data_IF_654398238582
#
_entry.id   IF_654398238582
#
_cell.length_a   1.000
_cell.length_b   1.000
_cell.length_c   1.000
_cell.angle_alpha   90.00
_cell.angle_beta   90.00
_cell.angle_gamma   90.00
#
_symmetry.space_group_name_H-M   'P 1'
#
loop_
_entity.id
_entity.type
_entity.pdbx_description
1 polymer ?
#
# COMPACT_ATOMS: atom_id res chain seq x y z
N UNK A 1 62.40 -20.55 -8.06
CA UNK A 1 61.18 -19.59 -8.40
C UNK A 1 60.14 -20.20 -8.24
N UNK A 2 59.13 -19.08 -6.93
CA UNK A 2 58.04 -19.53 -6.59
C UNK A 2 57.17 -18.09 -7.64
N UNK A 3 56.63 -18.24 -8.40
CA UNK A 3 55.79 -17.45 -8.94
C UNK A 3 54.74 -17.08 -8.03
N UNK A 4 54.24 -16.11 -6.52
CA UNK A 4 53.33 -15.40 -6.39
C UNK A 4 52.39 -15.05 -7.24
N UNK A 5 51.82 -16.03 -7.82
CA UNK A 5 50.10 -15.22 -8.51
C UNK A 5 49.78 -14.42 -7.61
N UNK A 6 50.06 -13.49 -7.17
CA UNK A 6 48.69 -12.75 -6.73
C UNK A 6 47.51 -12.31 -7.49
N UNK A 7 46.77 -13.81 -6.98
CA UNK A 7 45.05 -13.10 -7.24
C UNK A 7 44.52 -12.01 -6.84
N UNK A 8 44.64 -10.86 -7.85
CA UNK A 8 43.85 -9.89 -7.89
C UNK A 8 42.62 -10.03 -7.84
N UNK A 9 42.09 -10.42 -7.06
CA UNK A 9 40.89 -10.17 -6.91
C UNK A 9 39.88 -8.75 -6.88
N UNK A 10 39.77 -8.65 -8.16
CA UNK A 10 39.36 -6.91 -8.88
C UNK A 10 37.79 -6.81 -8.15
N UNK A 11 37.76 -5.79 -7.27
CA UNK A 11 36.84 -5.07 -6.65
C UNK A 11 36.04 -4.91 -7.60
N UNK A 12 34.56 -5.56 -7.71
CA UNK A 12 33.91 -4.66 -8.91
C UNK A 12 32.30 -4.28 -8.55
N UNK A 13 32.00 -3.40 -8.71
CA UNK A 13 30.84 -2.92 -8.76
C UNK A 13 29.90 -4.12 -9.84
N UNK A 14 28.85 -4.49 -8.40
CA UNK A 14 27.25 -5.09 -8.82
C UNK A 14 26.14 -4.52 -8.46
N UNK A 15 25.20 -4.41 -9.41
CA UNK A 15 23.68 -3.70 -9.25
C UNK A 15 23.26 -5.02 -8.73
N UNK A 16 22.13 -5.16 -7.24
CA UNK A 16 21.18 -5.64 -6.73
C UNK A 16 19.65 -5.13 -7.19
N UNK A 17 19.22 -5.70 -8.46
CA UNK A 17 17.91 -5.67 -8.51
C UNK A 17 16.45 -5.50 -8.07
N UNK A 18 15.72 -4.85 -7.97
CA UNK A 18 14.35 -4.56 -7.33
C UNK A 18 14.45 -5.06 -5.97
N UNK A 19 15.20 -4.70 -5.35
CA UNK A 19 15.00 -4.58 -3.42
C UNK A 19 13.93 -4.45 -2.88
N UNK A 20 13.04 -4.82 -2.63
CA UNK A 20 11.76 -4.10 -2.00
C UNK A 20 12.37 -3.10 -0.78
N UNK A 21 11.57 -1.67 -1.07
CA UNK A 21 11.40 -0.69 -0.05
C UNK A 21 10.61 -1.14 1.43
N UNK A 22 11.31 -0.94 2.69
CA UNK A 22 10.39 -1.15 3.78
C UNK A 22 9.97 0.69 4.50
N UNK A 23 8.90 0.72 4.27
CA UNK A 23 8.89 1.72 5.43
C UNK A 23 8.46 1.66 6.57
N UNK A 24 9.29 2.19 7.56
CA UNK A 24 9.41 2.29 8.87
C UNK A 24 8.55 3.69 9.65
N UNK A 25 7.53 4.16 10.07
CA UNK A 25 6.42 4.51 10.41
C UNK A 25 7.09 4.43 11.95
N UNK A 26 7.57 6.27 12.80
CA UNK A 26 7.59 6.55 13.85
C UNK A 26 6.96 5.83 14.77
N UNK A 27 7.11 5.47 16.22
CA UNK A 27 6.17 4.98 17.30
C UNK A 27 5.27 6.32 17.33
N UNK A 28 5.57 7.64 17.34
CA UNK A 28 4.76 8.50 17.58
C UNK A 28 3.53 8.82 16.53
N UNK A 29 3.86 7.99 15.24
CA UNK A 29 3.21 8.57 13.62
C UNK A 29 2.02 6.93 13.78
N UNK A 30 2.66 6.09 14.24
CA UNK A 30 2.00 4.62 14.04
C UNK A 30 1.10 5.14 15.53
N UNK A 31 1.11 5.53 16.78
CA UNK A 31 0.01 5.50 17.72
C UNK A 31 -0.99 6.41 17.37
N UNK A 32 -0.71 7.76 16.28
CA UNK A 32 -1.65 8.49 15.99
C UNK A 32 -2.31 7.62 15.12
N UNK A 33 -2.24 6.27 14.66
CA UNK A 33 -3.09 5.76 13.35
C UNK A 33 -2.60 5.70 12.19
N UNK A 34 -1.34 6.60 11.84
CA UNK A 34 -0.93 6.83 10.19
C UNK A 34 -0.64 5.65 9.51
N UNK A 35 -0.87 5.10 8.61
CA UNK A 35 -0.66 4.68 7.14
C UNK A 35 -0.27 5.22 6.08
N UNK A 36 1.07 4.20 5.38
CA UNK A 36 1.42 4.69 3.83
C UNK A 36 -0.17 4.30 3.10
N UNK A 37 -0.51 5.15 2.60
CA UNK A 37 -1.46 4.66 1.38
C UNK A 37 -0.74 4.36 -0.20
N UNK A 38 0.49 5.08 -0.75
CA UNK A 38 0.77 4.91 -1.94
C UNK A 38 2.40 5.49 -1.61
N UNK A 39 3.01 4.69 -2.77
CA UNK A 39 4.61 5.13 -2.40
C UNK A 39 4.90 5.42 -4.18
N UNK A 40 6.11 6.14 -4.54
CA UNK A 40 6.50 6.75 -5.81
C UNK A 40 7.25 5.50 -6.41
N UNK A 41 7.45 4.35 -5.31
CA UNK A 41 8.20 2.86 -5.70
C UNK A 41 8.38 1.99 -4.75
N UNK A 42 8.02 0.41 -5.02
CA UNK A 42 8.21 -0.10 -3.84
C UNK A 42 9.09 -0.67 -4.21
N UNK A 43 10.04 -0.62 -4.70
CA UNK A 43 11.58 -1.62 -4.98
C UNK A 43 12.46 -0.55 -5.50
N UNK A 44 14.00 -0.72 -4.93
CA UNK A 44 14.84 0.17 -5.78
C UNK A 44 16.27 -0.71 -5.99
N UNK A 45 17.19 -0.59 -6.85
CA UNK A 45 18.54 -1.06 -7.40
C UNK A 45 19.52 -0.62 -6.31
N UNK A 46 20.19 -1.35 -5.71
CA UNK A 46 21.62 -1.19 -4.64
C UNK A 46 22.49 -1.88 -5.54
N UNK A 47 23.58 -0.38 -5.39
CA UNK A 47 24.94 -0.99 -6.05
C UNK A 47 25.63 -1.20 -4.74
N UNK A 48 26.47 -2.46 -5.19
CA UNK A 48 27.47 -3.09 -3.99
C UNK A 48 28.47 -3.06 -4.92
N UNK A 49 29.95 -3.66 -3.92
CA UNK A 49 31.27 -3.64 -3.98
C UNK A 49 31.77 -4.66 -3.85
N UNK A 50 32.57 -5.26 -4.25
CA UNK A 50 33.42 -6.68 -3.26
C UNK A 50 33.96 -7.55 -4.38
N UNK A 51 34.44 -8.35 -4.01
CA UNK A 51 34.62 -9.65 -4.53
C UNK A 51 33.53 -10.38 -5.29
N UNK A 52 33.79 -10.44 -6.63
CA UNK A 52 33.14 -10.95 -7.80
C UNK A 52 32.72 -12.52 -7.17
N UNK A 53 33.48 -13.26 -6.85
CA UNK A 53 32.78 -14.27 -6.46
C UNK A 53 31.73 -14.27 -4.82
N UNK A 54 31.58 -13.29 -4.06
CA UNK A 54 31.15 -12.95 -3.28
C UNK A 54 30.13 -11.96 -3.59
N UNK A 55 30.11 -11.42 -4.16
CA UNK A 55 28.94 -10.44 -4.77
C UNK A 55 27.88 -11.30 -6.12
N UNK A 56 28.44 -12.12 -6.72
CA UNK A 56 27.52 -12.70 -7.40
C UNK A 56 26.47 -13.72 -7.10
N UNK A 57 26.80 -14.07 -5.61
CA UNK A 57 25.72 -15.04 -4.47
C UNK A 57 24.56 -13.75 -3.43
N UNK A 58 24.77 -12.55 -4.02
CA UNK A 58 24.21 -11.84 -3.31
C UNK A 58 23.16 -11.63 -3.83
N UNK A 59 21.45 -11.34 -3.45
CA UNK A 59 20.64 -11.60 -3.75
C UNK A 59 19.78 -10.33 -3.25
N UNK A 60 18.94 -10.12 -4.03
CA UNK A 60 17.91 -9.09 -3.08
C UNK A 60 17.06 -9.49 -1.69
N UNK A 61 17.36 -10.46 -1.00
CA UNK A 61 17.16 -11.17 0.02
C UNK A 61 18.10 -10.84 1.65
N UNK A 62 19.16 -10.64 0.91
CA UNK A 62 20.21 -9.92 1.78
C UNK A 62 20.57 -8.23 1.69
N UNK A 63 20.19 -7.79 1.27
CA UNK A 63 19.63 -6.45 1.28
C UNK A 63 18.56 -6.02 1.93
N UNK A 64 18.35 -5.04 2.95
CA UNK A 64 17.37 -3.99 3.84
C UNK A 64 17.33 -2.94 2.95
N UNK A 65 16.28 -2.58 2.42
CA UNK A 65 16.48 -0.58 2.03
C UNK A 65 15.47 -0.42 2.76
N UNK A 66 15.47 0.82 3.73
CA UNK A 66 14.50 1.28 5.03
C UNK A 66 14.23 3.16 4.23
N UNK A 67 13.03 3.44 4.34
CA UNK A 67 12.76 4.74 4.48
C UNK A 67 11.98 4.98 5.62
N UNK A 68 12.50 5.71 6.37
CA UNK A 68 11.50 6.57 7.60
C UNK A 68 10.23 7.48 7.48
N UNK A 69 9.51 7.60 8.17
CA UNK A 69 8.48 8.12 8.13
C UNK A 69 8.28 8.60 9.27
N UNK A 70 8.54 10.20 9.51
CA UNK A 70 8.45 10.44 11.17
C UNK A 70 7.81 11.85 10.76
N UNK A 71 6.55 11.98 10.49
CA UNK A 71 5.55 13.69 10.24
C UNK A 71 5.70 14.04 11.78
N UNK A 72 5.41 15.47 11.28
CA UNK A 72 5.25 16.50 12.74
C UNK A 72 4.47 16.38 13.30
N UNK A 73 4.34 16.40 14.58
CA UNK A 73 3.03 16.79 15.11
C UNK A 73 2.19 17.37 14.79
N UNK A 74 2.25 18.76 14.23
CA UNK A 74 1.31 19.56 13.71
C UNK A 74 0.48 18.77 12.49
N UNK A 75 1.31 18.05 11.62
CA UNK A 75 0.73 17.38 10.17
C UNK A 75 -0.30 16.25 11.19
N UNK A 76 -0.06 15.10 11.88
CA UNK A 76 -0.98 14.44 13.17
C UNK A 76 -1.96 15.24 13.53
N UNK A 77 -1.89 16.27 13.48
CA UNK A 77 -3.30 16.92 13.93
C UNK A 77 -4.46 17.43 12.79
N UNK A 78 -4.18 17.24 11.99
CA UNK A 78 -4.53 17.79 10.43
C UNK A 78 -5.69 16.52 10.20
N UNK A 79 -6.67 16.39 9.56
CA UNK A 79 -7.82 15.53 8.53
C UNK A 79 -7.12 15.59 7.24
N UNK A 80 -5.91 15.48 6.53
CA UNK A 80 -5.50 15.82 4.84
C UNK A 80 -4.94 15.05 4.70
N UNK A 81 -4.61 14.17 3.68
CA UNK A 81 -3.50 13.31 2.84
C UNK A 81 -2.46 14.09 2.99
N UNK A 82 -1.16 13.69 3.19
CA UNK A 82 -0.05 14.21 3.36
C UNK A 82 0.63 13.40 2.26
N UNK A 83 1.65 14.63 1.91
CA UNK A 83 2.58 14.19 0.55
C UNK A 83 4.21 14.15 1.61
N UNK A 84 4.84 13.34 1.31
CA UNK A 84 6.86 13.50 1.55
C UNK A 84 7.40 12.71 1.34
N UNK A 85 8.42 13.36 0.85
CA UNK A 85 9.62 12.35 0.00
C UNK A 85 10.84 11.93 1.45
N UNK A 86 10.96 10.68 1.09
CA UNK A 86 11.68 9.71 2.32
C UNK A 86 13.06 9.22 1.61
N UNK A 87 14.19 9.85 2.09
CA UNK A 87 15.35 9.15 1.70
C UNK A 87 15.36 7.96 2.36
N UNK A 88 16.52 6.98 1.27
CA UNK A 88 16.27 5.48 1.31
C UNK A 88 17.68 4.71 1.75
N UNK A 89 18.00 4.20 2.87
CA UNK A 89 19.24 3.45 3.05
C UNK A 89 19.28 2.23 2.77
N UNK A 90 19.98 1.55 2.68
CA UNK A 90 20.34 0.38 2.37
C UNK A 90 21.37 -0.10 3.38
N UNK A 91 20.53 -1.53 3.86
CA UNK A 91 21.83 -2.27 4.55
C UNK A 91 22.00 -3.57 4.74
N UNK A 92 22.96 -4.59 4.97
CA UNK A 92 23.41 -5.84 4.53
C UNK A 92 22.08 -5.80 5.56
N UNK A 93 21.54 -7.42 5.13
CA UNK A 93 20.44 -8.07 6.60
C UNK A 93 21.39 -9.06 7.17
N UNK A 94 21.07 -9.64 7.73
CA UNK A 94 21.68 -10.85 8.73
C UNK A 94 23.42 -11.34 9.03
N UNK A 95 23.89 -11.79 7.58
CA UNK A 95 25.60 -11.73 7.97
C UNK A 95 25.93 -10.75 7.67
N UNK A 96 26.67 -9.86 8.33
CA UNK A 96 27.31 -8.37 8.74
C UNK A 96 28.71 -8.79 7.90
N UNK A 97 29.14 -10.05 8.09
CA UNK A 97 30.74 -10.18 7.98
C UNK A 97 30.62 -10.92 6.54
N UNK A 98 29.79 -10.48 5.88
CA UNK A 98 29.93 -10.83 4.43
C UNK A 98 31.04 -9.92 3.95
N UNK A 99 31.77 -10.21 2.86
CA UNK A 99 33.32 -9.41 2.58
C UNK A 99 32.48 -8.40 1.11
N UNK A 100 31.39 -7.79 1.44
CA UNK A 100 31.00 -6.43 0.26
C UNK A 100 30.59 -5.12 0.91
N UNK A 101 30.49 -3.96 0.17
CA UNK A 101 30.04 -3.23 0.89
C UNK A 101 28.84 -2.25 0.19
N UNK A 102 27.60 -1.88 1.11
CA UNK A 102 26.71 -1.45 0.13
C UNK A 102 26.86 0.30 -0.40
N UNK A 103 27.25 0.38 -1.78
CA UNK A 103 27.93 1.97 -2.15
C UNK A 103 26.65 3.53 -2.29
N UNK A 104 25.13 2.24 -2.92
CA UNK A 104 24.73 3.27 -3.46
C UNK A 104 23.18 2.76 -3.53
N UNK A 105 22.08 3.29 -3.00
CA UNK A 105 20.61 3.15 -3.73
C UNK A 105 20.50 3.80 -4.62
N UNK A 106 19.12 3.52 -6.01
CA UNK A 106 18.51 4.16 -7.02
C UNK A 106 17.09 3.85 -7.61
N UNK A 107 16.19 4.27 -7.30
CA UNK A 107 16.12 5.43 -6.50
C UNK A 107 16.57 6.00 -5.22
N UNK A 108 17.55 6.95 -4.45
CA UNK A 108 18.25 7.31 -3.35
C UNK A 108 16.40 7.79 -2.75
N UNK A 109 15.56 8.30 -3.02
CA UNK A 109 14.54 9.24 -2.28
C UNK A 109 13.33 8.46 -3.23
N UNK A 110 12.08 8.11 -2.34
CA UNK A 110 10.55 7.94 -2.94
C UNK A 110 9.66 9.05 -2.54
N UNK A 111 8.97 9.21 -2.83
CA UNK A 111 7.77 9.84 -2.59
C UNK A 111 6.49 8.69 -1.76
N UNK A 112 6.06 9.09 -0.72
CA UNK A 112 4.98 8.26 -0.11
C UNK A 112 3.81 9.37 0.59
N UNK A 113 2.94 8.39 0.36
CA UNK A 113 1.23 9.29 0.38
C UNK A 113 0.83 8.87 1.97
N UNK A 114 0.77 9.72 2.94
CA UNK A 114 -0.02 8.96 4.31
C UNK A 114 -1.19 9.67 4.59
N UNK A 115 -1.66 9.02 5.70
CA UNK A 115 -2.89 9.57 6.67
C UNK A 115 -3.32 8.77 7.79
N UNK A 116 -3.85 9.25 8.33
CA UNK A 116 -4.34 8.51 9.64
C UNK A 116 -5.30 7.21 8.77
N UNK A 117 -5.12 5.95 8.99
CA UNK A 117 -6.28 5.03 9.00
C UNK A 117 -7.76 5.11 9.72
N UNK A 118 -8.74 5.70 9.38
CA UNK A 118 -9.75 5.13 9.92
C UNK A 118 -10.99 4.09 9.24
N UNK A 119 -12.06 3.76 9.84
CA UNK A 119 -12.85 2.98 9.62
C UNK A 119 -14.01 3.72 9.96
N UNK A 120 -15.06 3.43 9.37
CA UNK A 120 -16.36 3.83 9.34
C UNK A 120 -17.87 2.39 9.59
N UNK A 121 -18.62 2.74 9.87
CA UNK A 121 -19.65 1.79 9.63
C UNK A 121 -20.73 2.85 8.93
N UNK A 122 -21.41 2.04 7.96
CA UNK A 122 -22.69 2.82 7.38
C UNK A 122 -23.91 2.01 6.88
N UNK A 123 -24.89 2.67 7.28
CA UNK A 123 -26.11 1.68 6.75
C UNK A 123 -26.49 1.81 5.05
N UNK A 124 -26.59 0.72 4.27
CA UNK A 124 -26.93 0.76 3.06
C UNK A 124 -28.36 1.61 2.80
N UNK A 125 -28.41 2.38 1.98
CA UNK A 125 -29.47 2.71 1.31
C UNK A 125 -30.05 2.74 0.59
N UNK A 126 -30.83 1.74 -0.12
CA UNK A 126 -31.30 1.54 -1.33
C UNK A 126 -32.06 2.39 -2.42
N UNK A 127 -32.10 2.23 -3.35
CA UNK A 127 -32.55 3.50 -4.45
C UNK A 127 -32.66 2.08 -5.51
N UNK A 128 -33.58 1.45 -5.48
CA UNK A 128 -34.51 0.76 -6.52
C UNK A 128 -35.51 1.22 -7.89
N UNK A 129 -35.73 1.27 -8.62
CA UNK A 129 -36.72 1.77 -9.49
C UNK A 129 -37.40 0.76 -10.37
N UNK A 130 -38.70 0.25 -10.05
CA UNK A 130 -39.01 -0.93 -10.54
C UNK A 130 -40.53 -0.80 -10.93
N UNK A 131 -41.26 -1.52 -12.23
CA UNK A 131 -42.65 -1.28 -12.09
C UNK A 131 -43.01 -2.63 -12.05
N UNK A 132 -44.43 -2.78 -11.41
CA UNK A 132 -44.68 -4.12 -11.45
C UNK A 132 -46.18 -4.17 -12.41
N UNK A 133 -46.02 -5.29 -13.12
CA UNK A 133 -47.34 -5.51 -14.20
C UNK A 133 -48.49 -5.69 -13.15
N UNK A 134 -49.67 -5.45 -14.09
CA UNK A 134 -51.04 -5.41 -13.53
C UNK A 134 -51.78 -6.30 -12.96
N UNK A 135 -51.91 -6.55 -11.56
CA UNK A 135 -52.31 -7.22 -10.83
C UNK A 135 -50.99 -7.80 -9.73
N UNK A 136 -50.04 -7.17 -9.37
CA UNK A 136 -48.74 -7.35 -8.87
C UNK A 136 -48.21 -6.26 -7.82
N UNK A 137 -47.91 -6.95 -7.00
CA UNK A 137 -47.78 -6.07 -5.34
C UNK A 137 -45.94 -6.07 -5.31
N UNK A 138 -45.64 -5.06 -5.49
CA UNK A 138 -43.91 -5.08 -4.42
C UNK A 138 -43.74 -4.82 -3.01
N UNK A 139 -43.21 -4.93 -2.20
CA UNK A 139 -42.89 -3.89 -0.86
C UNK A 139 -42.07 -2.92 -0.94
N UNK A 140 -42.52 -1.94 -0.29
CA UNK A 140 -41.46 -0.22 -0.19
C UNK A 140 -40.22 -0.91 0.30
N UNK A 141 -39.99 -2.10 0.97
CA UNK A 141 -38.16 -2.21 1.24
C UNK A 141 -37.73 -3.49 0.73
N UNK A 142 -36.74 -3.78 0.01
CA UNK A 142 -36.03 -4.68 -0.46
C UNK A 142 -35.91 -5.52 0.20
N UNK A 143 -35.15 -6.76 0.81
CA UNK A 143 -34.70 -7.35 1.57
C UNK A 143 -33.00 -7.27 1.15
N UNK A 144 -32.23 -7.14 2.24
CA UNK A 144 -30.79 -7.14 2.16
C UNK A 144 -29.87 -8.15 2.89
N UNK A 145 -28.92 -8.63 1.78
CA UNK A 145 -28.41 -9.27 2.64
C UNK A 145 -27.55 -9.43 3.60
N UNK A 146 -27.09 -7.98 3.50
CA UNK A 146 -26.62 -6.91 4.87
C UNK A 146 -27.15 -5.18 4.67
N UNK A 147 -27.09 -5.15 5.97
CA UNK A 147 -27.46 -3.41 6.14
C UNK A 147 -26.32 -2.31 6.40
N UNK A 148 -25.16 -2.85 6.96
CA UNK A 148 -24.42 -2.31 7.23
C UNK A 148 -23.17 -2.76 6.65
N UNK A 149 -22.34 -1.46 6.24
CA UNK A 149 -21.01 -2.05 5.69
C UNK A 149 -19.77 -0.98 6.14
N UNK A 150 -18.40 -1.63 6.26
CA UNK A 150 -17.39 -0.83 6.80
C UNK A 150 -16.87 -0.65 5.56
N UNK A 151 -16.70 1.20 5.69
CA UNK A 151 -15.87 1.83 4.90
C UNK A 151 -14.38 2.22 5.16
N UNK A 152 -13.91 2.15 4.70
CA UNK A 152 -12.09 1.94 5.64
C UNK A 152 -10.97 2.71 4.57
N UNK A 153 -10.03 3.70 5.24
CA UNK A 153 -9.20 3.92 4.11
C UNK A 153 -8.72 5.06 4.96
N UNK A 154 -7.85 6.06 4.34
CA UNK A 154 -7.45 7.84 4.58
C UNK A 154 -8.41 8.51 5.08
N UNK A 155 -8.14 8.95 6.59
CA UNK A 155 -9.16 9.36 7.27
C UNK A 155 -10.02 10.84 6.81
N UNK A 156 -8.92 11.43 5.63
CA UNK A 156 -9.51 12.47 5.17
C UNK A 156 -10.07 11.80 3.90
N UNK A 157 -10.35 10.40 3.10
CA UNK A 157 -11.43 10.50 2.36
C UNK A 157 -12.33 9.53 2.84
N UNK A 158 -12.52 8.61 3.83
CA UNK A 158 -13.41 8.06 4.49
C UNK A 158 -14.70 9.67 5.77
N UNK A 159 -13.63 10.23 5.77
CA UNK A 159 -14.58 11.78 6.29
C UNK A 159 -15.74 12.08 4.84
N UNK A 160 -15.38 12.07 4.01
CA UNK A 160 -15.82 12.53 2.46
C UNK A 160 -17.36 11.66 2.52
N UNK A 161 -17.20 10.47 3.04
CA UNK A 161 -18.36 9.40 2.63
C UNK A 161 -19.24 9.69 3.06
N UNK A 162 -20.64 10.27 2.81
CA UNK A 162 -21.76 10.64 3.52
C UNK A 162 -22.75 9.31 3.45
N UNK A 163 -22.54 8.31 2.56
CA UNK A 163 -23.76 7.50 2.24
C UNK A 163 -23.46 6.51 1.83
N UNK A 164 -23.81 5.65 1.51
CA UNK A 164 -23.91 3.95 1.33
C UNK A 164 -25.02 3.44 0.55
N UNK A 165 -25.24 4.00 -0.79
CA UNK A 165 -26.34 3.70 -1.96
C UNK A 165 -26.14 1.79 -2.52
N UNK A 166 -27.36 1.55 -2.92
CA UNK A 166 -27.17 0.52 -3.83
C UNK A 166 -28.35 0.75 -4.56
N UNK A 167 -27.91 1.15 -5.74
CA UNK A 167 -28.70 1.34 -7.12
C UNK A 167 -29.16 0.15 -8.29
N UNK A 168 -30.12 0.56 -8.31
CA UNK A 168 -30.65 -0.45 -9.58
C UNK A 168 -31.98 -0.33 -10.36
N UNK A 169 -31.90 -0.17 -11.78
CA UNK A 169 -33.11 0.22 -12.44
C UNK A 169 -33.15 -1.24 -13.13
N UNK A 170 -34.56 -2.27 -12.75
CA UNK A 170 -35.26 -3.04 -13.86
C UNK A 170 -36.09 -2.46 -14.80
N UNK A 171 -35.43 -2.99 -16.22
CA UNK A 171 -35.78 -3.02 -17.67
C UNK A 171 -37.23 -3.24 -18.28
N UNK A 172 -37.64 -4.18 -17.00
CA UNK A 172 -38.95 -5.11 -17.30
C UNK A 172 -39.57 -4.91 -16.15
N UNK A 173 -41.10 -4.91 -16.58
CA UNK A 173 -42.20 -5.06 -15.12
C UNK A 173 -42.36 -6.17 -14.51
N UNK A 174 -41.94 -5.87 -13.28
CA UNK A 174 -41.94 -7.43 -12.28
C UNK A 174 -43.03 -8.14 -12.36
N UNK A 175 -43.07 -9.57 -12.50
CA UNK A 175 -44.10 -10.57 -12.31
C UNK A 175 -44.01 -11.52 -10.82
N UNK A 176 -42.38 -11.64 -10.82
CA UNK A 176 -42.10 -12.52 -9.53
C UNK A 176 -40.99 -11.86 -8.58
N UNK A 177 -40.51 -12.77 -7.69
CA UNK A 177 -39.38 -12.35 -6.96
C UNK A 177 -37.85 -12.26 -7.56
N UNK A 178 -37.32 -11.29 -7.32
CA UNK A 178 -35.96 -11.18 -7.80
C UNK A 178 -34.85 -11.33 -7.09
N UNK A 179 -33.89 -11.91 -6.98
CA UNK A 179 -32.43 -11.69 -6.53
C UNK A 179 -31.46 -11.52 -6.79
N UNK A 180 -30.88 -10.30 -6.69
CA UNK A 180 -29.58 -9.71 -7.50
C UNK A 180 -28.47 -9.18 -6.80
N UNK A 181 -27.05 -9.24 -7.72
CA UNK A 181 -26.03 -8.61 -6.57
C UNK A 181 -25.43 -7.18 -7.54
N UNK A 182 -25.74 -6.40 -6.16
CA UNK A 182 -25.49 -5.17 -6.64
C UNK A 182 -24.14 -4.39 -5.97
N UNK A 183 -23.59 -3.38 -6.50
CA UNK A 183 -22.33 -2.76 -6.34
C UNK A 183 -22.65 -1.43 -5.14
N UNK A 184 -22.24 -1.20 -4.28
CA UNK A 184 -22.34 -0.40 -3.61
C UNK A 184 -21.62 0.75 -4.11
N UNK A 185 -22.20 2.19 -3.99
CA UNK A 185 -21.56 3.02 -4.55
C UNK A 185 -21.83 4.08 -3.22
N UNK A 186 -20.37 5.20 -3.20
CA UNK A 186 -20.11 5.72 -1.72
C UNK A 186 -20.10 7.32 -2.22
#
# INVERSE_FOLDING_TARGET
WFAMMASNSESRATVIRNVPINVEISDTAQEAGVRVFSMSSSATDVSITGNSLITSKVTSEDIGVTGTLDPSVSMLTGSSLQQTTLSLRAAKKGNTLAEYEVESVSPSEITVVYDKYKETQLTLETNFQYTTAENYYAPSTPTLSTELITVSGPESSVNKVARAVLEYKFGEELTQSKSLSCKVAL
#
